data_IF_147686153212
#
_entry.id   IF_147686153212
#
_cell.length_a   1.000
_cell.length_b   1.000
_cell.length_c   1.000
_cell.angle_alpha   90.00
_cell.angle_beta   90.00
_cell.angle_gamma   90.00
#
_symmetry.space_group_name_H-M   'P 1'
#
loop_
_entity.id
_entity.type
_entity.pdbx_description
1 polymer ?
#
# COMPACT_ATOMS: atom_id res chain seq x y z
N UNK A 1 15.69 -0.51 -25.37
CA UNK A 1 15.66 -2.07 -25.72
C UNK A 1 14.77 -2.79 -25.24
N UNK A 2 14.07 -3.79 -25.88
CA UNK A 2 12.60 -4.32 -25.59
C UNK A 2 12.52 -5.67 -25.70
N UNK A 3 12.21 -6.85 -24.92
CA UNK A 3 12.56 -8.22 -25.40
C UNK A 3 10.93 -8.88 -24.90
N UNK A 4 10.82 -9.82 -25.86
CA UNK A 4 9.11 -10.33 -25.46
C UNK A 4 9.37 -11.25 -25.29
N UNK A 5 8.95 -12.07 -24.16
CA UNK A 5 9.03 -13.46 -23.81
C UNK A 5 8.21 -14.38 -23.29
N UNK A 6 7.81 -15.36 -24.11
CA UNK A 6 6.91 -16.07 -23.63
C UNK A 6 6.89 -16.75 -22.28
N UNK A 7 5.45 -17.89 -21.93
CA UNK A 7 5.61 -18.91 -20.91
C UNK A 7 7.08 -19.73 -20.62
N UNK A 8 7.63 -20.04 -19.75
CA UNK A 8 8.88 -20.70 -20.03
C UNK A 8 10.05 -20.51 -20.25
N UNK A 9 10.22 -18.91 -20.93
CA UNK A 9 10.99 -17.97 -21.92
C UNK A 9 11.91 -17.59 -20.95
N UNK A 10 13.46 -17.03 -20.76
CA UNK A 10 14.26 -16.41 -20.17
C UNK A 10 15.24 -15.73 -20.80
N UNK A 11 15.23 -14.47 -19.92
CA UNK A 11 16.04 -13.81 -19.89
C UNK A 11 16.88 -13.63 -19.28
N UNK A 12 18.72 -13.30 -19.22
CA UNK A 12 19.13 -12.79 -18.41
C UNK A 12 19.60 -11.57 -18.56
N UNK A 13 20.13 -10.87 -17.54
CA UNK A 13 20.56 -9.59 -17.57
C UNK A 13 21.69 -9.44 -16.89
N UNK A 14 22.55 -8.20 -17.05
CA UNK A 14 23.95 -7.69 -16.81
C UNK A 14 24.90 -7.12 -17.57
N UNK A 15 26.32 -7.02 -17.43
CA UNK A 15 26.84 -6.26 -18.75
C UNK A 15 27.23 -6.77 -19.46
N UNK A 16 27.14 -8.34 -19.40
CA UNK A 16 27.14 -9.49 -20.61
C UNK A 16 29.14 -9.35 -20.62
N UNK A 17 29.34 -10.17 -21.04
CA UNK A 17 30.69 -10.47 -21.83
C UNK A 17 30.63 -11.42 -23.18
N UNK A 18 31.62 -11.60 -23.86
CA UNK A 18 31.81 -12.75 -25.11
C UNK A 18 31.71 -14.20 -24.45
N UNK A 19 32.12 -14.70 -23.24
CA UNK A 19 31.94 -15.58 -22.31
C UNK A 19 30.55 -16.16 -21.63
N UNK A 20 29.69 -14.61 -21.36
CA UNK A 20 28.67 -14.50 -20.98
C UNK A 20 27.85 -13.83 -21.18
N UNK A 21 27.01 -13.86 -22.27
CA UNK A 21 26.09 -13.51 -23.69
C UNK A 21 24.75 -13.34 -22.40
N UNK A 22 24.01 -11.99 -22.27
CA UNK A 22 22.78 -11.72 -21.53
C UNK A 22 21.89 -10.89 -22.36
N UNK A 23 20.42 -11.21 -22.72
CA UNK A 23 19.54 -10.90 -23.31
C UNK A 23 19.17 -9.21 -23.04
N UNK A 24 19.58 -8.96 -22.02
CA UNK A 24 19.05 -7.59 -21.13
C UNK A 24 20.45 -6.82 -20.86
N UNK A 25 21.11 -5.67 -21.60
CA UNK A 25 22.65 -5.91 -21.19
C UNK A 25 22.35 -3.93 -19.97
N UNK A 26 22.86 -3.97 -19.03
CA UNK A 26 23.29 -3.08 -18.37
C UNK A 26 24.65 -2.73 -18.38
N UNK A 27 24.71 -1.66 -19.12
CA UNK A 27 26.20 -1.37 -19.00
C UNK A 27 27.20 -0.62 -17.88
N UNK A 28 26.89 -0.46 -16.63
CA UNK A 28 27.11 -0.03 -15.37
C UNK A 28 28.22 -0.80 -15.06
N UNK A 29 29.36 -0.63 -14.68
CA UNK A 29 30.41 -1.23 -14.27
C UNK A 29 29.94 -1.97 -12.63
N UNK A 30 29.48 -1.51 -11.85
CA UNK A 30 28.90 -1.73 -10.61
C UNK A 30 28.01 -3.46 -10.84
N UNK A 31 27.43 -3.29 -12.14
CA UNK A 31 26.39 -4.65 -12.27
C UNK A 31 27.22 -6.00 -12.52
N UNK A 32 27.35 -6.88 -12.32
CA UNK A 32 27.64 -8.24 -12.48
C UNK A 32 27.46 -8.66 -14.39
N UNK A 33 28.24 -9.35 -14.63
CA UNK A 33 28.15 -9.65 -16.16
C UNK A 33 26.95 -10.33 -16.09
N UNK A 34 26.90 -11.15 -15.45
CA UNK A 34 25.60 -12.19 -15.05
C UNK A 34 25.39 -11.59 -14.08
N UNK A 35 24.46 -10.40 -13.76
CA UNK A 35 23.68 -10.15 -12.51
C UNK A 35 22.31 -10.98 -11.77
N UNK A 36 21.61 -11.37 -12.81
CA UNK A 36 20.44 -12.01 -12.90
C UNK A 36 19.62 -12.82 -14.01
N UNK A 37 18.44 -13.42 -13.71
CA UNK A 37 17.53 -14.17 -14.59
C UNK A 37 16.07 -13.81 -14.44
N UNK A 38 15.34 -13.34 -15.43
CA UNK A 38 14.10 -13.17 -15.52
C UNK A 38 13.50 -14.37 -16.06
N UNK A 39 12.82 -15.49 -15.40
CA UNK A 39 11.84 -16.59 -15.80
C UNK A 39 10.13 -15.85 -16.00
N UNK A 40 9.64 -16.20 -17.02
CA UNK A 40 8.28 -16.27 -17.65
C UNK A 40 7.76 -17.70 -17.01
N UNK A 41 6.67 -17.80 -16.37
CA UNK A 41 5.57 -18.12 -15.63
C UNK A 41 4.21 -18.37 -16.77
N UNK A 42 3.24 -19.40 -15.70
CA UNK A 42 1.84 -18.96 -16.69
C UNK A 42 1.24 -17.93 -16.51
N UNK A 43 1.60 -17.24 -15.31
CA UNK A 43 0.33 -16.79 -14.73
C UNK A 43 1.31 -15.77 -13.83
N UNK A 44 2.59 -15.72 -13.64
CA UNK A 44 3.22 -14.32 -13.11
C UNK A 44 4.82 -14.87 -13.80
N UNK A 45 5.81 -14.07 -13.07
CA UNK A 45 7.42 -14.10 -13.61
C UNK A 45 8.32 -13.82 -12.36
N UNK A 46 9.36 -14.69 -12.65
CA UNK A 46 10.46 -14.79 -11.28
C UNK A 46 11.44 -14.21 -12.16
N UNK A 47 12.20 -13.78 -10.68
CA UNK A 47 13.36 -12.91 -10.31
C UNK A 47 14.42 -13.43 -10.09
N UNK A 48 15.21 -14.15 -10.52
CA UNK A 48 17.08 -14.78 -9.68
C UNK A 48 17.56 -13.85 -9.83
N UNK A 49 18.22 -13.57 -8.56
CA UNK A 49 19.32 -12.47 -8.03
C UNK A 49 20.75 -13.42 -8.16
N UNK A 50 21.92 -13.43 -9.50
CA UNK A 50 22.64 -13.95 -9.37
C UNK A 50 23.57 -13.56 -8.60
N UNK A 51 23.97 -12.13 -8.29
CA UNK A 51 24.99 -11.03 -7.12
C UNK A 51 25.14 -12.07 -5.65
N UNK A 52 26.60 -11.93 -5.26
CA UNK A 52 26.45 -12.46 -4.21
C UNK A 52 27.00 -11.39 -2.98
N UNK A 53 26.52 -10.03 -3.41
CA UNK A 53 26.40 -9.06 -2.23
C UNK A 53 25.39 -7.96 -2.28
N UNK A 54 24.37 -8.01 -3.65
CA UNK A 54 23.82 -7.03 -3.71
C UNK A 54 22.16 -7.56 -3.81
N UNK A 55 21.76 -6.53 -2.91
CA UNK A 55 20.20 -7.07 -2.43
C UNK A 55 19.74 -5.94 -4.07
N UNK A 56 18.32 -6.35 -5.31
CA UNK A 56 17.65 -6.15 -5.64
C UNK A 56 16.42 -5.33 -5.30
N UNK A 57 15.61 -4.36 -5.74
CA UNK A 57 14.49 -4.35 -5.31
C UNK A 57 13.57 -4.66 -6.66
N UNK A 58 12.29 -4.78 -6.54
CA UNK A 58 11.43 -4.85 -7.26
C UNK A 58 10.30 -3.87 -7.00
N UNK A 59 9.51 -2.56 -7.59
CA UNK A 59 9.31 -1.70 -7.14
C UNK A 59 7.92 -2.25 -8.08
N UNK A 60 6.69 -1.62 -7.52
CA UNK A 60 5.22 -1.70 -8.02
C UNK A 60 4.87 0.23 -8.25
N UNK A 61 4.90 0.38 -9.60
CA UNK A 61 4.84 2.25 -9.63
C UNK A 61 3.38 2.14 -9.47
N UNK A 62 2.79 1.23 -9.99
CA UNK A 62 0.87 1.36 -9.49
C UNK A 62 0.84 1.04 -7.75
N UNK A 63 1.70 0.50 -7.01
CA UNK A 63 1.16 0.44 -5.59
C UNK A 63 1.58 1.62 -4.49
N UNK A 64 1.28 2.20 -4.73
CA UNK A 64 1.41 3.48 -3.67
C UNK A 64 3.00 3.55 -3.07
N UNK A 65 3.94 2.73 -3.63
CA UNK A 65 5.33 2.82 -3.32
C UNK A 65 5.92 0.84 -2.48
N UNK A 66 4.83 0.10 -2.69
CA UNK A 66 5.46 -1.07 -2.92
C UNK A 66 6.44 -1.42 -3.65
N UNK A 67 7.12 -2.33 -2.40
CA UNK A 67 8.22 -3.56 -3.28
C UNK A 67 8.81 -4.64 -2.99
N UNK A 68 9.40 -5.00 -3.26
CA UNK A 68 10.00 -6.38 -2.76
C UNK A 68 11.39 -6.58 -2.97
N UNK A 69 11.86 -7.32 -1.81
CA UNK A 69 13.70 -6.98 -1.99
C UNK A 69 14.05 -8.72 -2.64
N UNK A 70 14.82 -8.90 -3.13
CA UNK A 70 15.22 -9.99 -3.78
C UNK A 70 16.64 -10.09 -3.10
N UNK A 71 17.05 -10.68 -2.22
CA UNK A 71 18.57 -10.92 -1.49
C UNK A 71 19.61 -11.55 -2.63
N UNK A 72 20.91 -11.07 -2.30
CA UNK A 72 21.97 -11.96 -3.30
C UNK A 72 21.62 -13.32 -2.94
N UNK A 73 21.88 -14.18 -4.15
CA UNK A 73 21.49 -15.55 -4.50
C UNK A 73 20.17 -15.97 -4.30
N UNK A 74 19.15 -15.39 -4.11
CA UNK A 74 17.57 -15.69 -4.78
C UNK A 74 17.69 -16.11 -5.55
N UNK A 75 17.06 -17.55 -5.82
CA UNK A 75 16.96 -17.81 -6.77
C UNK A 75 14.91 -17.90 -6.98
N UNK A 76 14.83 -17.68 -8.59
CA UNK A 76 13.07 -17.80 -8.42
C UNK A 76 12.15 -16.98 -7.40
N UNK A 77 12.15 -15.94 -7.21
CA UNK A 77 11.77 -14.92 -6.63
C UNK A 77 10.16 -14.79 -7.10
N UNK A 78 9.35 -15.21 -6.70
CA UNK A 78 8.00 -14.51 -8.36
C UNK A 78 7.71 -13.25 -7.56
N UNK A 79 7.12 -12.17 -8.77
CA UNK A 79 7.07 -11.07 -8.89
C UNK A 79 5.47 -11.44 -8.76
N UNK A 80 4.47 -11.01 -7.90
CA UNK A 80 2.91 -10.74 -8.11
C UNK A 80 2.57 -9.02 -8.62
N UNK A 81 3.38 -8.67 -9.79
CA UNK A 81 3.52 -7.01 -10.21
C UNK A 81 3.23 -7.31 -12.16
N UNK A 82 1.99 -6.79 -12.32
CA UNK A 82 1.63 -6.21 -13.49
C UNK A 82 2.80 -5.19 -13.93
N UNK A 83 2.68 -4.57 -13.22
CA UNK A 83 3.79 -3.43 -13.88
C UNK A 83 4.98 -3.27 -12.91
N UNK A 84 6.19 -3.88 -13.24
CA UNK A 84 7.49 -3.70 -12.37
C UNK A 84 8.24 -2.60 -12.39
N UNK A 85 9.38 -2.05 -11.65
CA UNK A 85 10.52 -1.85 -11.97
C UNK A 85 11.90 -2.04 -11.37
N UNK A 86 12.45 -3.22 -12.20
CA UNK A 86 13.57 -4.05 -11.29
C UNK A 86 14.97 -2.95 -10.87
N UNK A 87 15.33 -2.88 -9.67
CA UNK A 87 16.13 -1.86 -9.57
C UNK A 87 17.31 -1.97 -8.77
N UNK A 88 18.49 -1.70 -9.67
CA UNK A 88 20.07 -2.33 -8.96
C UNK A 88 20.83 -1.10 -8.54
N UNK A 89 21.21 -1.50 -7.42
CA UNK A 89 22.35 -0.60 -6.69
C UNK A 89 23.51 -0.32 -7.41
N UNK A 90 24.04 0.84 -7.26
CA UNK A 90 25.23 0.91 -8.60
C UNK A 90 26.07 2.24 -7.31
N UNK A 91 27.04 2.28 -7.86
CA UNK A 91 28.26 3.41 -7.22
C UNK A 91 27.69 5.25 -6.58
N UNK A 92 27.70 5.26 -5.39
CA UNK A 92 27.91 6.65 -5.12
C UNK A 92 25.64 6.49 -4.92
N UNK A 93 25.35 5.71 -4.43
CA UNK A 93 23.77 6.02 -4.20
C UNK A 93 22.99 5.96 -6.09
N UNK A 94 23.59 5.88 -6.81
CA UNK A 94 22.88 5.63 -8.41
C UNK A 94 22.48 4.50 -8.33
N UNK A 95 21.59 4.41 -9.52
CA UNK A 95 20.36 3.06 -9.46
C UNK A 95 20.85 3.07 -11.07
N UNK A 96 20.57 1.72 -11.28
CA UNK A 96 19.85 1.38 -13.05
C UNK A 96 18.83 0.02 -12.86
N UNK A 97 18.17 0.62 -13.11
CA UNK A 97 16.90 0.00 -13.67
C UNK A 97 16.50 -0.66 -15.50
N UNK A 98 15.24 -1.35 -15.29
CA UNK A 98 14.37 -2.11 -16.06
C UNK A 98 12.90 -1.92 -15.70
N UNK A 99 12.31 -2.12 -17.01
CA UNK A 99 10.98 -2.18 -16.66
C UNK A 99 10.05 -3.67 -17.31
N UNK A 100 9.69 -4.70 -16.37
CA UNK A 100 8.63 -5.52 -16.69
C UNK A 100 7.04 -5.35 -16.49
N UNK A 101 6.59 -5.48 -18.38
CA UNK A 101 5.27 -5.81 -17.92
C UNK A 101 4.70 -7.79 -18.05
N UNK A 102 4.01 -7.68 -16.90
CA UNK A 102 3.78 -8.83 -16.85
C UNK A 102 1.83 -8.83 -17.67
N UNK A 103 1.68 -10.20 -18.00
CA UNK A 103 -0.16 -9.76 -17.98
C UNK A 103 -0.62 -9.88 -16.69
N UNK A 104 -2.18 -8.90 -17.14
CA UNK A 104 -2.91 -8.90 -16.11
C UNK A 104 -3.53 -9.74 -15.21
N UNK A 105 -3.41 -10.08 -14.04
CA UNK A 105 -3.95 -10.97 -13.08
C UNK A 105 -5.84 -11.46 -13.51
N UNK A 106 -5.84 -12.53 -13.76
CA UNK A 106 -7.14 -12.89 -14.04
C UNK A 106 -8.10 -12.71 -12.42
N UNK A 107 -9.18 -12.11 -12.36
CA UNK A 107 -9.62 -12.23 -11.23
C UNK A 107 -11.01 -12.94 -11.77
N UNK A 108 -11.85 -13.58 -10.67
CA UNK A 108 -12.81 -14.32 -10.92
C UNK A 108 -13.80 -13.49 -10.35
N UNK A 109 -14.91 -13.86 -11.54
CA UNK A 109 -16.59 -13.24 -11.50
C UNK A 109 -16.79 -13.16 -10.17
N UNK A 110 -17.54 -12.55 -9.51
CA UNK A 110 -18.57 -13.26 -7.95
C UNK A 110 -19.37 -13.98 -8.61
N UNK A 111 -19.41 -15.03 -7.53
CA UNK A 111 -20.64 -16.16 -7.76
C UNK A 111 -21.71 -15.48 -8.03
N UNK A 112 -22.67 -16.22 -9.18
CA UNK A 112 -24.24 -15.18 -9.20
C UNK A 112 -24.92 -15.87 -8.05
N UNK A 113 -25.82 -15.14 -7.92
CA UNK A 113 -26.46 -14.99 -6.32
C UNK A 113 -27.64 -16.06 -6.21
N UNK A 114 -27.09 -17.49 -6.49
CA UNK A 114 -27.74 -18.75 -6.35
C UNK A 114 -27.22 -19.31 -5.52
N UNK A 115 -27.45 -19.21 -4.16
CA UNK A 115 -27.03 -20.19 -2.88
C UNK A 115 -28.59 -20.01 -2.02
N UNK A 116 -28.80 -21.09 -1.66
CA UNK A 116 -29.40 -21.10 -0.71
C UNK A 116 -29.43 -21.03 0.70
N UNK A 117 -30.59 -20.30 1.65
CA UNK A 117 -30.58 -19.15 2.63
C UNK A 117 -29.86 -19.80 4.29
N UNK A 118 -29.63 -21.27 4.17
CA UNK A 118 -28.41 -21.98 5.07
C UNK A 118 -27.71 -21.86 5.44
N UNK A 119 -26.81 -20.57 5.89
CA UNK A 119 -25.37 -19.94 6.24
C UNK A 119 -24.70 -18.70 5.38
N UNK A 120 -25.73 -17.64 5.41
CA UNK A 120 -25.05 -16.46 4.59
C UNK A 120 -24.00 -16.18 5.26
N UNK A 121 -22.96 -15.77 4.84
CA UNK A 121 -21.34 -15.71 5.05
C UNK A 121 -21.65 -14.13 5.18
N UNK A 122 -21.26 -13.59 6.34
CA UNK A 122 -21.65 -12.27 6.93
C UNK A 122 -20.46 -11.21 6.06
N UNK A 123 -20.54 -9.93 5.91
CA UNK A 123 -19.14 -9.24 5.53
C UNK A 123 -18.56 -8.87 6.97
N UNK A 124 -17.06 -9.01 6.81
CA UNK A 124 -16.70 -9.02 8.15
C UNK A 124 -16.47 -7.12 8.44
N UNK A 125 -16.72 -6.30 7.75
CA UNK A 125 -16.82 -4.89 7.98
C UNK A 125 -18.40 -4.17 7.27
N UNK A 126 -18.99 -4.34 7.64
CA UNK A 126 -20.58 -3.51 7.20
C UNK A 126 -20.46 -1.65 7.52
N UNK A 127 -19.37 -1.26 6.29
CA UNK A 127 -19.30 0.18 6.31
C UNK A 127 -20.23 0.54 4.95
N UNK A 128 -20.84 1.91 5.74
CA UNK A 128 -21.91 2.64 4.94
C UNK A 128 -21.24 3.50 4.45
N UNK A 129 -20.39 3.88 2.56
CA UNK A 129 -19.61 5.08 2.28
C UNK A 129 -20.31 6.01 2.25
N UNK A 130 -22.30 6.48 2.26
CA UNK A 130 -22.72 7.36 2.33
C UNK A 130 -22.78 7.77 3.39
N UNK A 131 -22.34 7.38 4.51
CA UNK A 131 -22.37 7.72 6.03
C UNK A 131 -21.11 8.88 6.27
N UNK A 132 -21.52 9.70 7.03
CA UNK A 132 -20.80 10.92 7.66
C UNK A 132 -19.74 9.98 8.13
N UNK A 133 -19.28 8.60 9.29
CA UNK A 133 -18.35 8.13 9.44
C UNK A 133 -17.42 7.69 8.51
N UNK A 134 -17.48 7.75 7.59
CA UNK A 134 -17.05 6.59 6.33
C UNK A 134 -16.08 8.01 5.63
N UNK A 135 -16.84 8.68 5.38
CA UNK A 135 -16.37 10.20 5.62
C UNK A 135 -15.01 11.04 6.18
N UNK A 136 -15.45 10.41 7.48
CA UNK A 136 -14.09 11.12 8.28
C UNK A 136 -13.24 9.85 8.23
N UNK A 137 -13.16 8.55 8.16
CA UNK A 137 -12.36 7.23 7.60
C UNK A 137 -11.54 7.63 6.32
N UNK A 138 -12.06 8.35 5.51
CA UNK A 138 -11.35 8.75 4.32
C UNK A 138 -10.91 9.79 4.60
N UNK A 139 -10.67 10.62 4.93
CA UNK A 139 -10.27 11.98 5.13
C UNK A 139 -8.74 11.80 6.25
N UNK A 140 -9.35 10.42 7.25
CA UNK A 140 -8.06 10.31 8.14
C UNK A 140 -7.12 9.16 7.33
N UNK A 141 -7.65 8.38 6.22
CA UNK A 141 -6.67 7.54 5.41
C UNK A 141 -6.27 8.15 4.34
N UNK A 142 -6.88 8.93 4.02
CA UNK A 142 -6.25 10.05 2.63
C UNK A 142 -4.55 10.51 2.38
N UNK A 143 -3.36 10.21 3.49
CA UNK A 143 -1.98 10.75 3.16
C UNK A 143 -1.84 9.55 2.60
N UNK A 144 -2.28 8.28 3.57
CA UNK A 144 -1.49 7.13 2.87
C UNK A 144 -1.82 6.84 1.27
N UNK A 145 -2.87 6.56 0.80
CA UNK A 145 -3.61 6.74 -0.39
C UNK A 145 -3.14 7.93 -1.67
N UNK A 146 -2.73 8.87 -0.85
CA UNK A 146 -2.10 9.95 -2.29
C UNK A 146 -0.12 9.81 -1.73
N UNK A 147 0.08 9.93 -0.63
CA UNK A 147 1.28 10.05 -0.47
C UNK A 147 2.00 8.42 -0.16
N UNK A 148 3.64 8.88 -0.71
CA UNK A 148 4.01 7.59 -0.82
C UNK A 148 4.46 7.45 0.61
N UNK A 149 4.43 7.92 1.76
CA UNK A 149 5.10 8.09 3.12
C UNK A 149 4.74 9.13 3.86
N UNK A 150 3.67 9.18 4.47
CA UNK A 150 3.09 10.59 5.24
C UNK A 150 3.93 9.81 7.07
N UNK A 151 4.00 11.14 7.31
CA UNK A 151 4.69 11.10 9.04
C UNK A 151 3.80 10.65 10.13
N UNK A 152 2.65 11.02 9.88
CA UNK A 152 1.59 10.33 11.10
C UNK A 152 -0.02 10.35 10.73
N UNK A 153 -1.04 9.97 11.23
CA UNK A 153 -1.90 10.13 10.97
C UNK A 153 -2.79 11.07 11.71
N UNK A 154 -3.90 12.13 10.62
CA UNK A 154 -3.99 13.54 11.03
C UNK A 154 -5.12 13.34 12.02
N UNK A 155 -4.97 14.88 12.67
CA UNK A 155 -5.73 15.36 13.96
C UNK A 155 -7.08 15.28 13.51
N UNK A 156 -8.35 15.36 14.69
CA UNK A 156 -9.01 16.08 14.55
C UNK A 156 -9.14 17.55 14.17
N UNK A 157 -8.68 18.24 14.63
CA UNK A 157 -9.00 19.54 13.96
C UNK A 157 -8.07 19.59 11.96
N UNK A 158 -7.44 19.27 12.22
CA UNK A 158 -7.12 18.76 10.38
C UNK A 158 -8.04 17.98 9.72
N UNK A 159 -8.88 16.85 10.04
CA UNK A 159 -10.04 16.14 9.90
C UNK A 159 -11.21 17.34 9.52
N UNK A 160 -11.49 18.00 10.59
CA UNK A 160 -12.27 18.79 10.49
C UNK A 160 -12.14 20.34 9.55
N UNK A 161 -11.04 20.94 9.62
CA UNK A 161 -10.35 21.46 8.22
C UNK A 161 -10.56 20.95 7.03
N UNK A 162 -9.80 19.10 6.61
CA UNK A 162 -9.99 18.77 5.60
C UNK A 162 -11.01 18.71 4.50
N UNK A 163 -12.26 18.64 5.70
CA UNK A 163 -14.23 18.32 5.16
C UNK A 163 -14.60 19.65 5.54
N UNK A 164 -14.35 20.93 5.65
CA UNK A 164 -15.10 22.16 5.53
C UNK A 164 -15.48 21.95 4.32
N UNK A 165 -15.00 22.09 3.06
CA UNK A 165 -15.49 22.30 1.68
C UNK A 165 -16.56 21.64 1.30
N UNK A 166 -16.72 20.23 1.75
CA UNK A 166 -17.63 18.98 1.70
C UNK A 166 -19.52 19.39 2.36
N UNK A 167 -20.38 19.43 1.16
CA UNK A 167 -21.45 19.72 1.47
C UNK A 167 -21.69 19.27 3.59
N UNK A 168 -21.78 18.11 4.07
CA UNK A 168 -21.69 17.90 5.31
C UNK A 168 -20.70 18.26 6.14
N UNK A 169 -19.39 18.78 6.00
CA UNK A 169 -18.30 19.28 6.63
C UNK A 169 -18.64 20.78 7.19
N UNK A 170 -19.39 21.68 6.75
CA UNK A 170 -19.86 22.95 7.20
C UNK A 170 -20.17 22.34 8.84
N UNK A 171 -20.61 21.65 8.93
CA UNK A 171 -21.29 21.41 10.96
C UNK A 171 -20.57 20.12 11.32
N UNK A 172 -19.07 19.46 10.53
CA UNK A 172 -18.34 18.98 11.55
C UNK A 172 -18.05 19.85 12.33
N UNK A 173 -17.92 19.30 13.68
CA UNK A 173 -17.01 19.63 14.85
C UNK A 173 -15.94 18.85 15.29
N UNK A 174 -15.16 19.28 16.24
CA UNK A 174 -14.01 17.99 16.48
C UNK A 174 -14.62 17.06 17.06
N UNK A 175 -15.12 17.50 17.96
CA UNK A 175 -16.35 16.68 18.97
C UNK A 175 -16.86 15.40 18.24
N UNK A 176 -18.00 15.80 17.19
CA UNK A 176 -18.52 15.26 16.08
C UNK A 176 -17.31 14.27 15.41
N UNK A 177 -16.41 14.56 14.79
CA UNK A 177 -14.96 13.56 14.41
C UNK A 177 -15.06 12.75 15.48
N UNK A 178 -14.45 13.03 16.47
CA UNK A 178 -13.90 12.40 17.74
C UNK A 178 -14.96 10.79 17.70
N UNK A 179 -16.20 11.44 18.39
CA UNK A 179 -17.17 10.43 18.07
C UNK A 179 -17.17 9.66 17.34
N UNK A 180 -16.94 10.02 15.84
CA UNK A 180 -17.41 9.41 14.49
C UNK A 180 -15.86 7.86 14.59
N UNK A 181 -14.77 8.39 15.15
CA UNK A 181 -13.59 8.07 15.44
C UNK A 181 -13.87 6.35 16.58
N UNK A 182 -14.69 7.32 17.06
CA UNK A 182 -14.96 6.18 18.43
C UNK A 182 -16.31 5.16 17.92
N UNK A 183 -17.16 5.17 17.51
CA UNK A 183 -17.92 4.69 16.31
C UNK A 183 -17.84 3.71 15.63
N UNK A 184 -16.37 4.15 14.39
CA UNK A 184 -15.71 3.08 13.84
C UNK A 184 -15.00 2.27 14.46
N UNK A 185 -14.43 2.97 15.69
CA UNK A 185 -13.30 2.22 16.42
C UNK A 185 -14.10 0.84 16.93
N UNK A 186 -15.42 1.04 17.66
CA UNK A 186 -15.86 0.31 18.83
C UNK A 186 -17.27 -0.17 18.21
N UNK A 187 -17.77 0.17 17.19
CA UNK A 187 -18.73 -0.70 16.40
C UNK A 187 -18.73 -1.71 15.21
N UNK A 188 -18.08 -0.43 14.48
CA UNK A 188 -17.83 -0.97 12.58
C UNK A 188 -16.55 -1.76 12.59
N UNK A 189 -15.59 -1.22 13.08
CA UNK A 189 -14.11 -1.99 12.61
C UNK A 189 -13.87 -3.07 14.49
N UNK A 190 -14.54 -3.08 15.76
CA UNK A 190 -14.41 -3.87 16.53
C UNK A 190 -13.14 -4.37 16.68
N UNK A 191 -12.43 -2.90 16.68
CA UNK A 191 -10.72 -2.75 17.28
C UNK A 191 -10.87 -2.80 18.75
N UNK A 192 -10.47 -4.24 18.89
CA UNK A 192 -10.16 -5.19 20.45
C UNK A 192 -9.26 -4.20 20.68
N UNK A 193 -8.83 -3.80 22.10
CA UNK A 193 -9.35 -4.26 22.98
C UNK A 193 -9.43 -5.84 23.31
N UNK A 194 -7.82 -6.20 23.47
CA UNK A 194 -7.20 -7.29 23.75
C UNK A 194 -8.08 -7.59 24.75
N UNK A 195 -9.30 -8.77 24.68
CA UNK A 195 -9.91 -9.56 25.98
C UNK A 195 -8.80 -10.10 26.76
N UNK A 196 -7.60 -9.59 27.15
CA UNK A 196 -7.10 -9.85 28.94
C UNK A 196 -8.23 -9.30 29.93
N UNK A 197 -7.15 -9.99 31.13
CA UNK A 197 -7.83 -9.39 32.37
C UNK A 197 -8.01 -7.32 32.67
N UNK A 198 -8.34 -7.27 33.41
CA UNK A 198 -8.09 -5.96 34.19
C UNK A 198 -7.13 -6.43 34.86
N UNK A 199 -6.05 -5.49 34.35
CA UNK A 199 -4.81 -5.30 35.69
C UNK A 199 -5.32 -3.78 36.42
N UNK A 200 -5.47 -4.22 37.02
CA UNK A 200 -5.30 -3.08 38.81
C UNK A 200 -4.63 -2.53 38.35
N UNK A 201 -3.79 -0.80 37.82
CA UNK A 201 -2.82 -0.64 38.54
C UNK A 201 -2.77 0.78 38.26
N UNK A 202 -3.26 1.75 39.29
CA UNK A 202 -2.47 2.84 39.93
C UNK A 202 -2.58 4.13 38.83
N UNK A 203 -3.87 5.11 39.04
CA UNK A 203 -3.34 6.31 40.00
C UNK A 203 -3.08 7.17 39.20
N UNK A 204 -3.65 8.09 38.50
CA UNK A 204 -3.85 9.59 38.60
C UNK A 204 -2.66 10.59 37.56
N UNK A 205 -3.68 11.05 36.46
CA UNK A 205 -3.56 11.94 35.67
C UNK A 205 -4.12 12.38 35.29
N UNK A 206 -5.42 13.07 35.33
CA UNK A 206 -6.31 13.70 34.02
C UNK A 206 -5.59 14.42 33.01
N UNK A 207 -5.90 13.86 31.99
CA UNK A 207 -5.91 14.66 30.61
C UNK A 207 -4.96 13.71 29.55
N UNK A 208 -3.25 13.15 30.15
CA UNK A 208 -3.10 12.72 28.97
C UNK A 208 -3.18 10.77 28.33
N UNK A 209 -3.15 10.59 29.77
CA UNK A 209 -3.87 8.95 29.00
C UNK A 209 -4.73 8.92 28.31
N UNK A 210 -6.15 9.83 28.23
CA UNK A 210 -7.13 10.12 27.33
C UNK A 210 -7.05 10.60 26.16
N UNK A 211 -5.95 10.92 25.91
CA UNK A 211 -5.32 11.51 24.51
C UNK A 211 -4.44 10.48 24.01
N UNK A 212 -3.71 10.22 24.89
CA UNK A 212 -2.76 8.84 23.84
C UNK A 212 -3.56 7.90 23.45
N UNK A 213 -4.76 7.28 24.75
CA UNK A 213 -5.87 6.08 24.02
C UNK A 213 -6.15 6.28 22.57
N UNK A 214 -6.86 7.70 22.71
CA UNK A 214 -7.82 8.47 21.93
C UNK A 214 -6.80 8.38 20.10
N UNK A 215 -5.35 8.87 20.53
CA UNK A 215 -4.66 8.90 19.16
C UNK A 215 -3.88 7.25 18.88
N UNK A 216 -4.15 6.45 19.77
CA UNK A 216 -4.19 4.96 19.78
C UNK A 216 -5.31 4.46 18.56
N UNK A 217 -6.47 4.73 19.34
CA UNK A 217 -7.36 4.01 18.39
C UNK A 217 -7.49 4.88 17.14
N UNK A 218 -7.36 6.17 16.90
CA UNK A 218 -7.22 6.72 15.47
C UNK A 218 -6.32 6.17 14.34
N UNK A 219 -4.84 5.85 15.37
CA UNK A 219 -4.29 5.27 14.69
C UNK A 219 -4.66 3.63 14.25
N UNK A 220 -4.95 3.01 15.14
CA UNK A 220 -5.67 1.47 14.38
C UNK A 220 -6.88 1.09 13.66
N UNK A 221 -8.04 2.21 14.13
CA UNK A 221 -8.82 2.40 12.63
C UNK A 221 -8.22 2.60 11.84
N UNK A 222 -7.18 3.69 11.47
CA UNK A 222 -6.64 3.86 9.88
C UNK A 222 -5.42 2.85 9.15
N UNK A 223 -4.65 2.28 10.51
CA UNK A 223 -4.17 0.98 10.08
C UNK A 223 -4.81 -0.13 9.51
N UNK A 224 -6.24 -0.38 10.18
CA UNK A 224 -6.57 -1.62 9.93
C UNK A 224 -7.71 -1.69 8.67
N UNK A 225 -7.92 0.14 8.11
CA UNK A 225 -8.97 0.58 6.91
C UNK A 225 -8.34 -0.11 5.68
N UNK A 226 -6.40 0.73 5.65
CA UNK A 226 -5.38 0.44 4.94
C UNK A 226 -4.91 -1.18 4.53
N UNK A 227 -5.18 -1.42 5.97
CA UNK A 227 -4.66 -3.41 5.70
C UNK A 227 -5.02 -4.04 5.19
N UNK A 228 -6.23 -3.84 5.43
CA UNK A 228 -7.37 -4.38 4.57
C UNK A 228 -8.33 -4.14 3.62
N UNK A 229 -8.02 -2.89 2.85
CA UNK A 229 -8.57 -2.10 1.61
C UNK A 229 -9.83 -1.58 1.88
N UNK A 230 -10.41 -1.43 3.00
CA UNK A 230 -11.57 -0.98 3.37
C UNK A 230 -11.78 0.51 2.86
N UNK A 231 -10.57 1.22 3.05
CA UNK A 231 -10.25 2.41 2.27
C UNK A 231 -9.55 2.26 1.12
N UNK A 232 -9.89 2.90 0.06
CA UNK A 232 -9.35 2.67 -1.35
C UNK A 232 -9.29 3.85 -2.16
N UNK A 233 -8.08 3.93 -3.30
CA UNK A 233 -8.00 4.83 -3.76
C UNK A 233 -9.24 6.01 -4.45
N UNK A 234 -10.52 5.33 -4.88
CA UNK A 234 -11.65 5.42 -5.39
C UNK A 234 -12.12 6.21 -4.69
N UNK A 235 -12.27 5.91 -3.36
CA UNK A 235 -13.04 7.06 -2.34
C UNK A 235 -12.69 7.97 -2.16
N UNK A 236 -11.07 8.06 -2.64
CA UNK A 236 -10.75 9.75 -2.48
C UNK A 236 -11.61 10.64 -3.44
N UNK A 237 -12.81 10.32 -3.86
CA UNK A 237 -13.42 11.02 -4.72
C UNK A 237 -14.87 11.56 -3.93
N UNK A 238 -14.40 11.07 -2.76
CA UNK A 238 -16.06 11.53 -1.70
C UNK A 238 -15.35 12.81 -0.96
N UNK A 239 -13.55 12.85 -0.73
CA UNK A 239 -13.35 14.03 -0.28
C UNK A 239 -13.48 14.92 -1.46
N UNK A 240 -13.81 16.76 -0.66
CA UNK A 240 -13.64 17.56 -1.61
C UNK A 240 -12.39 17.70 -2.02
N UNK A 241 -12.09 18.68 -3.32
CA UNK A 241 -10.91 18.83 -4.21
C UNK A 241 -9.76 19.50 -3.60
N UNK A 242 -9.02 18.95 -3.27
CA UNK A 242 -7.56 19.71 -2.93
C UNK A 242 -7.46 21.31 -3.34
N UNK A 243 -7.68 22.28 -2.88
CA UNK A 243 -7.18 23.71 -3.78
C UNK A 243 -5.70 23.34 -3.54
N UNK A 244 -5.47 23.22 -4.93
CA UNK A 244 -4.11 22.87 -5.39
C UNK A 244 -3.19 24.17 -4.70
N UNK A 245 -2.01 24.08 -4.43
CA UNK A 245 -0.95 24.80 -3.85
C UNK A 245 -0.90 25.71 -4.90
N UNK A 246 -1.72 26.71 -5.44
CA UNK A 246 -0.91 27.63 -6.45
C UNK A 246 0.38 27.68 -6.79
N UNK A 247 0.47 27.08 -7.96
CA UNK A 247 1.59 27.82 -8.65
C UNK A 247 2.12 29.50 -8.28
N UNK A 248 2.41 29.30 -7.27
CA UNK A 248 3.40 30.78 -7.00
C UNK A 248 4.99 29.83 -7.90
N UNK A 249 4.54 30.65 -9.33
CA UNK A 249 4.74 32.38 -9.52
C UNK A 249 5.97 33.30 -9.13
N UNK A 250 7.12 32.62 -10.65
CA UNK A 250 8.30 32.87 -11.15
C UNK A 250 9.54 32.23 -10.23
#
# INVERSE_FOLDING_TARGET
MTLRLGPGEVARFGRGSSTTPVELRLADEAVSRLAGEIRVTEDHWQLTNHSTTQTYLVENPEGAGEYLRVSPRRAGAPIPFEFSRVVLPTRRGTTVSFQVFAPDHVYLDPPGAGGSWTSRTVTAYSLDETATYFLVLVALCEPWLRDQSPVAVPTTPQVVERLRGHATGGRLTARAVSSHIDYLADEKLRIGVAAGPPEAGTGGGNGAGAADRRNGKRDAVVGLALKFAVVREEHLALLPPRAEAGVRGR
#
